data_IF_483482054876
#
_entry.id   IF_483482054876
#
_cell.length_a   1.000
_cell.length_b   1.000
_cell.length_c   1.000
_cell.angle_alpha   90.00
_cell.angle_beta   90.00
_cell.angle_gamma   90.00
#
_symmetry.space_group_name_H-M   'P 1'
#
loop_
_entity.id
_entity.type
_entity.pdbx_description
1 polymer ?
#
# COMPACT_ATOMS: atom_id res chain seq x y z
N UNK A 1 13.14 7.15 15.44
CA UNK A 1 12.81 7.24 13.57
C UNK A 1 11.31 7.64 13.67
N UNK A 2 11.60 8.80 12.91
CA UNK A 2 10.07 9.36 12.04
C UNK A 2 10.08 8.41 10.76
N UNK A 3 9.35 8.48 10.28
CA UNK A 3 8.41 8.35 9.10
C UNK A 3 7.82 9.55 8.82
N UNK A 4 7.38 10.24 7.06
CA UNK A 4 6.84 10.87 6.75
C UNK A 4 6.41 10.13 4.92
N UNK A 5 4.96 10.41 5.41
CA UNK A 5 4.03 9.89 3.51
C UNK A 5 4.54 11.40 2.96
N UNK A 6 4.75 11.76 1.85
CA UNK A 6 5.04 12.81 0.70
C UNK A 6 4.14 12.32 -0.23
N UNK A 7 3.14 12.92 -1.18
CA UNK A 7 2.57 12.67 -2.15
C UNK A 7 3.40 12.67 -3.33
N UNK A 8 3.61 12.25 -4.19
CA UNK A 8 4.19 12.12 -5.70
C UNK A 8 3.09 13.15 -6.83
N UNK A 9 3.78 14.69 -6.78
CA UNK A 9 3.09 14.86 -8.43
C UNK A 9 4.04 14.76 -9.40
N UNK A 10 3.00 15.25 -9.89
CA UNK A 10 3.88 14.45 -12.32
C UNK A 10 5.04 14.78 -12.07
N UNK A 11 5.68 16.01 -11.71
CA UNK A 11 6.80 16.64 -11.42
C UNK A 11 7.56 15.42 -10.44
N UNK A 12 7.53 14.67 -10.13
CA UNK A 12 8.36 13.83 -9.30
C UNK A 12 7.86 12.08 -9.55
N UNK A 13 6.98 11.99 -11.04
CA UNK A 13 6.31 10.64 -11.07
C UNK A 13 7.41 9.70 -11.22
N UNK A 14 8.54 10.21 -12.27
CA UNK A 14 9.96 9.22 -12.27
C UNK A 14 10.37 8.53 -10.92
N UNK A 15 10.34 9.18 -9.64
CA UNK A 15 10.97 8.63 -8.46
C UNK A 15 9.89 7.50 -8.28
N UNK A 16 8.56 7.59 -9.00
CA UNK A 16 7.96 6.29 -8.35
C UNK A 16 8.08 5.16 -9.48
N UNK A 17 8.35 5.51 -11.00
CA UNK A 17 8.10 4.85 -12.05
C UNK A 17 9.61 3.67 -11.53
N UNK A 18 10.67 4.69 -10.82
CA UNK A 18 12.00 3.74 -10.45
C UNK A 18 11.76 3.15 -9.42
N UNK A 19 11.06 2.75 -8.25
CA UNK A 19 10.69 2.64 -7.50
C UNK A 19 10.05 1.39 -7.79
N UNK A 20 8.69 1.32 -8.51
CA UNK A 20 7.89 0.53 -9.06
C UNK A 20 8.90 -0.79 -9.83
N UNK A 21 9.94 -0.45 -10.20
CA UNK A 21 11.05 -1.57 -10.81
C UNK A 21 11.74 -2.29 -9.62
N UNK A 22 11.96 -2.35 -8.48
CA UNK A 22 12.01 -2.75 -7.47
C UNK A 22 10.55 -3.34 -6.81
N UNK A 23 9.51 -3.07 -7.06
CA UNK A 23 8.43 -3.77 -6.62
C UNK A 23 7.98 -4.76 -7.14
N UNK A 24 8.29 -4.60 -8.68
CA UNK A 24 8.02 -5.59 -9.40
C UNK A 24 8.86 -6.92 -9.36
N UNK A 25 10.22 -6.47 -9.11
CA UNK A 25 11.43 -7.32 -8.92
C UNK A 25 10.70 -8.27 -7.67
N UNK A 26 10.69 -7.78 -6.60
CA UNK A 26 10.23 -8.40 -5.06
C UNK A 26 8.83 -8.79 -5.54
N UNK A 27 7.78 -8.64 -6.17
CA UNK A 27 6.53 -9.31 -6.28
C UNK A 27 6.77 -10.21 -7.42
N UNK A 28 7.67 -10.32 -8.87
CA UNK A 28 8.05 -11.07 -9.34
C UNK A 28 7.24 -13.02 -9.22
N UNK A 29 8.13 -12.70 -8.11
CA UNK A 29 8.26 -14.49 -7.16
C UNK A 29 6.49 -15.22 -7.25
N UNK A 30 5.54 -14.08 -6.77
CA UNK A 30 4.38 -14.24 -7.32
C UNK A 30 3.40 -13.36 -8.32
N UNK A 31 3.58 -12.80 -8.91
CA UNK A 31 2.95 -12.50 -10.59
C UNK A 31 3.36 -13.41 -11.68
N UNK A 32 4.78 -14.16 -11.56
CA UNK A 32 5.25 -14.53 -12.47
C UNK A 32 5.51 -13.70 -14.04
N UNK A 33 5.72 -12.45 -13.94
CA UNK A 33 6.18 -11.63 -14.41
C UNK A 33 7.53 -11.59 -15.57
N UNK A 34 7.81 -11.36 -16.34
CA UNK A 34 9.46 -11.41 -17.03
C UNK A 34 9.65 -10.06 -17.41
N UNK A 35 10.63 -9.89 -17.33
CA UNK A 35 11.49 -8.87 -17.84
C UNK A 35 11.26 -8.16 -19.16
N UNK A 36 11.02 -6.96 -20.00
CA UNK A 36 11.23 -6.99 -21.11
C UNK A 36 12.68 -7.09 -21.75
N UNK A 37 12.62 -6.47 -23.20
CA UNK A 37 13.80 -6.85 -23.76
C UNK A 37 14.80 -5.88 -23.29
N UNK A 38 14.45 -4.80 -22.43
CA UNK A 38 15.37 -3.63 -21.93
C UNK A 38 16.00 -3.76 -20.48
N UNK A 39 15.71 -4.99 -20.18
CA UNK A 39 16.07 -5.48 -18.90
C UNK A 39 15.30 -4.75 -17.86
N UNK A 40 14.05 -4.40 -18.30
CA UNK A 40 13.27 -3.50 -17.38
C UNK A 40 11.62 -4.05 -17.42
N UNK A 41 10.86 -3.83 -16.15
CA UNK A 41 9.21 -4.25 -16.09
C UNK A 41 8.53 -3.06 -16.86
N UNK A 42 7.70 -3.79 -17.93
CA UNK A 42 6.73 -2.43 -18.26
C UNK A 42 5.79 -2.50 -17.28
N UNK A 43 5.81 -1.19 -16.57
CA UNK A 43 5.01 -0.16 -15.88
C UNK A 43 3.98 1.07 -16.90
N UNK A 44 2.82 1.24 -16.40
CA UNK A 44 2.26 2.34 -17.09
C UNK A 44 1.29 2.70 -15.37
N UNK A 45 2.04 3.80 -14.93
CA UNK A 45 1.59 4.53 -14.01
C UNK A 45 0.41 5.91 -14.06
N UNK A 46 0.79 6.43 -15.76
CA UNK A 46 -0.06 7.97 -15.93
C UNK A 46 -1.35 7.70 -15.48
N UNK A 47 -2.39 6.99 -15.32
CA UNK A 47 -3.61 6.75 -14.32
C UNK A 47 -3.57 7.42 -13.39
N UNK A 48 -2.53 7.39 -12.22
CA UNK A 48 -2.17 7.86 -11.25
C UNK A 48 -2.56 9.28 -11.02
N UNK A 49 -2.29 10.00 -12.15
CA UNK A 49 -2.65 11.47 -12.59
C UNK A 49 -3.58 12.33 -12.60
N UNK A 50 -4.08 10.70 -13.68
CA UNK A 50 -5.68 11.04 -14.42
C UNK A 50 -6.75 11.10 -13.63
N UNK A 51 -6.71 9.87 -13.43
CA UNK A 51 -7.66 9.72 -11.81
C UNK A 51 -7.42 10.24 -10.57
N UNK A 52 -8.15 11.22 -10.11
CA UNK A 52 -7.88 11.78 -8.68
C UNK A 52 -8.30 10.30 -7.24
N UNK A 53 -8.80 9.08 -7.66
CA UNK A 53 -9.00 8.13 -6.98
C UNK A 53 -7.37 7.42 -6.31
N UNK A 54 -6.05 7.62 -7.41
CA UNK A 54 -5.24 7.17 -7.11
C UNK A 54 -4.20 8.07 -6.08
N UNK A 55 -3.58 7.67 -5.54
CA UNK A 55 -2.93 8.68 -4.54
C UNK A 55 -1.39 7.62 -3.93
N UNK A 56 -0.68 8.41 -4.53
CA UNK A 56 0.69 7.75 -4.61
C UNK A 56 1.16 8.32 -3.50
N UNK A 57 2.06 7.64 -2.66
CA UNK A 57 3.16 8.48 -1.67
C UNK A 57 4.54 7.64 -1.52
N UNK A 58 5.23 8.43 -1.60
CA UNK A 58 6.55 8.14 -1.21
C UNK A 58 6.70 7.99 0.18
N UNK A 59 7.51 6.73 1.27
CA UNK A 59 7.80 6.56 1.97
C UNK A 59 9.21 7.28 2.44
N UNK A 60 9.51 8.36 3.66
CA UNK A 60 10.71 9.06 3.90
C UNK A 60 11.02 8.56 5.53
N UNK A 61 12.03 7.88 5.80
CA UNK A 61 12.57 7.90 6.93
C UNK A 61 13.99 8.90 6.90
N UNK A 62 13.91 10.28 7.81
CA UNK A 62 14.81 10.61 7.89
C UNK A 62 15.03 11.85 6.61
N UNK A 63 15.99 11.71 5.60
CA UNK A 63 16.39 12.21 4.54
C UNK A 63 16.20 11.02 3.84
N UNK A 64 15.77 10.01 3.82
CA UNK A 64 16.21 8.82 2.51
C UNK A 64 14.83 8.58 2.43
N UNK A 65 14.53 8.06 0.84
CA UNK A 65 13.39 7.16 0.17
C UNK A 65 13.44 6.04 1.02
N UNK A 66 12.19 5.30 1.23
CA UNK A 66 12.17 4.00 2.05
C UNK A 66 11.64 2.57 1.19
N UNK A 67 10.87 3.77 0.54
CA UNK A 67 9.98 2.80 -0.01
C UNK A 67 8.14 3.54 -1.03
N UNK A 68 7.12 3.40 -0.95
CA UNK A 68 6.25 3.87 -1.91
C UNK A 68 5.03 3.08 -0.94
N UNK A 69 3.59 3.73 -1.32
CA UNK A 69 2.84 3.06 -0.94
C UNK A 69 1.59 3.79 -1.83
N UNK A 70 0.33 3.18 -2.25
CA UNK A 70 -0.56 3.04 -2.99
C UNK A 70 -2.11 3.12 -2.51
N UNK A 71 -2.59 4.50 -1.86
CA UNK A 71 -3.42 4.35 -1.74
C UNK A 71 -4.93 4.64 -3.06
N UNK A 72 -5.81 4.15 -2.80
CA UNK A 72 -6.87 3.56 -3.67
C UNK A 72 -7.95 3.92 -3.26
N UNK A 73 -9.10 5.39 -4.21
CA UNK A 73 -10.02 5.10 -3.01
C UNK A 73 -11.34 4.87 -3.97
N UNK A 74 -11.50 3.10 -3.83
CA UNK A 74 -12.35 2.50 -4.52
C UNK A 74 -13.56 3.06 -4.87
N UNK A 75 -14.20 3.75 -4.13
CA UNK A 75 -15.62 4.84 -4.87
C UNK A 75 -15.07 6.17 -4.11
N UNK A 76 -15.31 7.03 -5.12
CA UNK A 76 -15.97 8.20 -5.24
C UNK A 76 -16.86 8.79 -4.32
N UNK A 77 -17.01 9.39 -2.79
CA UNK A 77 -18.66 9.67 -2.48
C UNK A 77 -19.57 9.06 -2.87
N UNK A 78 -19.82 8.06 -2.70
CA UNK A 78 -21.11 7.33 -2.76
C UNK A 78 -21.50 6.81 -1.02
N UNK A 79 -22.37 7.30 -0.73
CA UNK A 79 -23.03 7.17 0.75
C UNK A 79 -23.44 5.48 0.55
N UNK A 80 -23.10 4.19 1.26
CA UNK A 80 -22.78 4.97 3.08
C UNK A 80 -21.27 5.66 2.66
N UNK A 81 -20.03 5.29 2.13
CA UNK A 81 -19.07 4.98 2.61
C UNK A 81 -17.81 5.21 1.81
N UNK A 82 -17.03 6.12 1.70
CA UNK A 82 -15.56 6.21 0.81
C UNK A 82 -14.39 5.06 1.18
N UNK A 83 -14.43 3.65 0.54
CA UNK A 83 -13.24 3.16 1.06
C UNK A 83 -11.89 3.07 0.53
N UNK A 84 -11.64 2.68 0.94
CA UNK A 84 -9.60 3.37 1.01
C UNK A 84 -8.86 1.86 0.91
N UNK A 85 -8.36 1.79 -0.05
CA UNK A 85 -7.37 0.38 -0.27
C UNK A 85 -5.79 0.95 0.03
N UNK A 86 -5.11 -0.07 0.61
CA UNK A 86 -3.74 0.18 0.15
C UNK A 86 -3.38 -0.73 -1.29
N UNK A 87 -3.42 -0.51 -2.34
CA UNK A 87 -3.44 -0.83 -3.53
C UNK A 87 -1.76 -1.73 -3.51
N UNK A 88 -0.69 -0.77 -3.54
CA UNK A 88 0.54 -1.22 -3.83
C UNK A 88 1.19 -0.50 -2.50
N UNK A 89 2.21 -1.85 -1.96
CA UNK A 89 2.96 -1.50 -1.27
C UNK A 89 4.52 -1.72 -0.76
N UNK A 90 5.81 -1.36 -0.97
CA UNK A 90 6.77 -1.13 -0.44
C UNK A 90 7.61 -0.52 0.21
N UNK A 91 8.52 -1.76 1.21
CA UNK A 91 9.66 -1.05 1.89
C UNK A 91 10.72 -1.85 1.09
N UNK A 92 11.66 -1.04 0.72
CA UNK A 92 12.81 -1.41 0.26
C UNK A 92 14.36 -2.98 1.57
N UNK A 93 14.36 -3.67 0.80
CA UNK A 93 14.72 -4.42 1.65
C UNK A 93 15.72 -4.35 3.14
N UNK A 94 16.47 -3.61 2.73
CA UNK A 94 17.55 -2.50 3.66
C UNK A 94 16.75 -2.10 4.60
N UNK A 95 15.57 -1.58 5.15
CA UNK A 95 14.83 -1.49 6.16
C UNK A 95 13.62 -2.06 6.43
N UNK A 96 13.79 -3.02 6.19
CA UNK A 96 12.66 -4.20 6.17
C UNK A 96 12.76 -4.58 7.61
N UNK A 97 11.70 -5.15 8.61
CA UNK A 97 11.91 -5.42 9.98
C UNK A 97 12.45 -4.33 11.18
N UNK A 98 12.45 -3.72 10.79
CA UNK A 98 12.94 -2.37 11.73
C UNK A 98 11.60 -1.78 12.28
N UNK A 99 10.22 -2.05 12.05
CA UNK A 99 9.17 -1.34 12.64
C UNK A 99 8.57 -0.12 11.47
N UNK A 100 9.75 0.21 10.16
CA UNK A 100 9.27 1.07 9.72
C UNK A 100 8.50 0.87 8.93
N UNK A 101 7.59 -0.04 8.11
CA UNK A 101 6.83 -0.18 7.34
C UNK A 101 5.02 -0.24 8.08
N UNK A 102 5.23 -0.62 9.04
CA UNK A 102 4.37 -0.71 10.19
C UNK A 102 3.99 0.86 10.57
N UNK A 103 5.08 1.52 11.00
CA UNK A 103 4.80 3.03 11.02
C UNK A 103 4.49 3.94 9.55
N UNK A 104 4.51 3.53 8.74
CA UNK A 104 3.95 4.12 7.18
C UNK A 104 2.90 3.75 7.01
N UNK A 105 2.81 2.63 6.90
CA UNK A 105 1.00 1.72 7.08
C UNK A 105 0.12 2.32 8.14
N UNK A 106 0.44 2.30 9.67
CA UNK A 106 -0.30 3.33 10.36
C UNK A 106 -0.59 4.72 9.59
N UNK A 107 0.61 5.74 9.44
CA UNK A 107 0.47 6.89 9.13
C UNK A 107 -0.97 7.12 7.61
N UNK A 108 -0.62 6.51 6.86
CA UNK A 108 -1.12 6.21 5.77
C UNK A 108 -3.16 6.09 6.35
N UNK A 109 -2.98 4.71 7.24
CA UNK A 109 -4.64 4.79 7.88
C UNK A 109 -5.44 6.22 8.87
N UNK A 110 -3.68 6.99 8.81
CA UNK A 110 -4.31 8.25 9.37
C UNK A 110 -4.51 9.34 8.72
N UNK A 111 -4.58 8.75 7.81
CA UNK A 111 -4.55 10.12 6.58
C UNK A 111 -6.08 10.33 6.29
N UNK A 112 -6.64 9.61 6.58
CA UNK A 112 -8.12 10.10 6.10
C UNK A 112 -9.08 9.13 6.95
N UNK A 113 -10.09 8.74 7.29
CA UNK A 113 -11.22 8.84 8.46
C UNK A 113 -11.77 7.78 7.62
N UNK A 114 -11.92 6.49 7.26
CA UNK A 114 -12.49 5.75 6.66
C UNK A 114 -12.97 4.61 6.51
N UNK A 115 -13.30 3.68 5.85
CA UNK A 115 -13.30 2.27 5.81
C UNK A 115 -12.21 1.93 5.08
N UNK A 116 -11.38 0.92 5.42
CA UNK A 116 -10.39 0.66 4.97
C UNK A 116 -10.32 -1.34 4.62
N UNK A 117 -9.32 -1.36 3.56
CA UNK A 117 -9.22 -2.65 2.74
C UNK A 117 -7.88 -2.54 2.79
N UNK A 118 -7.26 -3.76 3.06
CA UNK A 118 -6.07 -4.49 2.68
C UNK A 118 -6.28 -5.99 1.95
N UNK A 119 -5.52 -6.26 1.04
CA UNK A 119 -5.20 -6.71 0.02
C UNK A 119 -4.31 -7.74 -0.14
N UNK A 120 -4.36 -9.22 -0.24
CA UNK A 120 -2.73 -10.02 -0.34
C UNK A 120 -3.21 -11.27 -0.98
N UNK A 121 -2.25 -11.24 -1.75
CA UNK A 121 -2.29 -12.58 -2.44
C UNK A 121 -1.99 -13.74 -1.84
N UNK A 122 -2.94 -14.91 -2.15
CA UNK A 122 -2.51 -15.80 -0.66
C UNK A 122 -1.17 -16.52 -1.16
N UNK A 123 -0.29 -16.42 -2.58
CA UNK A 123 1.01 -17.02 -2.32
C UNK A 123 2.03 -15.80 -1.23
N UNK A 124 1.57 -14.48 -1.49
CA UNK A 124 2.37 -13.83 -0.86
C UNK A 124 2.09 -14.05 0.71
N UNK A 125 3.03 -14.71 1.44
CA UNK A 125 2.99 -15.47 2.47
C UNK A 125 3.95 -14.07 3.35
N UNK A 126 4.85 -13.55 3.15
CA UNK A 126 5.46 -12.42 4.01
C UNK A 126 4.22 -11.38 4.11
N UNK A 127 3.68 -10.74 2.87
CA UNK A 127 3.03 -9.88 2.87
C UNK A 127 1.72 -10.15 3.77
N UNK A 128 0.77 -11.23 3.63
CA UNK A 128 -0.21 -12.04 4.29
C UNK A 128 -0.15 -11.58 6.22
N UNK A 129 1.51 -12.24 6.83
CA UNK A 129 1.97 -12.09 8.35
C UNK A 129 2.10 -10.51 8.35
N UNK A 130 2.86 -9.56 7.22
CA UNK A 130 2.78 -8.20 8.10
C UNK A 130 1.55 -7.51 7.88
N UNK A 131 0.76 -7.73 7.37
CA UNK A 131 -0.61 -7.26 7.45
C UNK A 131 -1.57 -7.29 8.14
N UNK A 132 -1.35 -8.88 8.71
CA UNK A 132 -2.37 -9.44 10.01
C UNK A 132 -1.16 -9.12 11.09
N UNK A 133 -0.51 -8.60 11.36
CA UNK A 133 0.26 -7.56 12.46
C UNK A 133 0.01 -5.91 12.62
N UNK A 134 0.02 -5.53 11.44
CA UNK A 134 -0.06 -4.24 11.35
C UNK A 134 -1.43 -3.89 11.16
N UNK A 135 -2.79 -4.60 10.97
CA UNK A 135 -4.16 -4.56 10.91
C UNK A 135 -4.48 -4.97 12.65
N UNK A 136 -3.75 -5.97 12.70
CA UNK A 136 -4.50 -6.02 14.13
C UNK A 136 -4.30 -5.32 15.42
N UNK A 137 -2.83 -4.64 15.28
CA UNK A 137 -2.40 -3.74 15.74
C UNK A 137 -3.09 -2.32 16.18
N UNK A 138 -3.07 -2.00 14.75
CA UNK A 138 -4.09 -0.54 14.38
C UNK A 138 -5.27 -0.79 15.09
N UNK A 139 -6.00 -1.63 14.59
CA UNK A 139 -6.88 -1.85 15.06
C UNK A 139 -7.97 -2.65 16.33
N UNK A 140 -6.53 -2.25 17.22
CA UNK A 140 -6.68 -3.71 18.65
C UNK A 140 -7.68 -4.80 18.34
N UNK A 141 -7.36 -5.96 17.15
CA UNK A 141 -8.06 -6.86 16.68
C UNK A 141 -9.34 -6.36 16.04
N UNK A 142 -10.00 -5.34 16.43
CA UNK A 142 -11.38 -5.21 15.14
C UNK A 142 -11.50 -5.02 14.01
N UNK A 143 -11.03 -6.29 12.85
CA UNK A 143 -11.12 -6.19 11.47
C UNK A 143 -11.59 -7.73 11.56
N UNK A 144 -12.33 -7.52 10.12
CA UNK A 144 -12.10 -9.07 9.37
C UNK A 144 -11.21 -9.27 8.25
N UNK A 145 -11.50 -10.62 8.31
CA UNK A 145 -10.62 -11.00 7.19
C UNK A 145 -11.54 -12.66 6.49
N UNK A 146 -11.55 -11.92 4.76
CA UNK A 146 -12.09 -13.17 4.52
C UNK A 146 -11.66 -13.09 3.23
N UNK A 147 -11.35 -14.39 2.80
CA UNK A 147 -10.72 -15.11 1.22
C UNK A 147 -11.65 -15.22 0.62
N UNK A 148 -10.71 -14.33 -0.56
CA UNK A 148 -12.12 -14.48 -1.73
C UNK A 148 -11.52 -15.48 -2.63
N UNK A 149 -12.10 -16.85 -2.68
CA UNK A 149 -11.65 -17.99 -3.92
C UNK A 149 -11.15 -17.29 -5.33
N UNK A 150 -12.33 -16.32 -5.73
CA UNK A 150 -12.38 -15.88 -6.84
C UNK A 150 -11.61 -15.28 -7.59
N UNK A 151 -10.83 -14.74 -6.31
CA UNK A 151 -9.44 -13.40 -6.83
C UNK A 151 -8.10 -14.50 -6.29
N UNK A 152 -8.11 -15.63 -5.25
CA UNK A 152 -7.00 -16.30 -4.86
C UNK A 152 -6.49 -15.05 -3.80
N UNK A 153 -7.10 -14.17 -3.19
CA UNK A 153 -6.63 -13.11 -2.33
C UNK A 153 -6.92 -13.11 -0.83
N UNK A 154 -6.45 -12.83 0.19
CA UNK A 154 -6.59 -12.56 1.60
C UNK A 154 -7.29 -10.90 1.79
N UNK A 155 -9.10 -10.70 2.25
CA UNK A 155 -9.23 -8.89 2.12
C UNK A 155 -9.42 -8.98 3.50
N UNK A 156 -8.39 -7.73 4.13
CA UNK A 156 -9.07 -7.32 5.40
C UNK A 156 -9.68 -6.17 5.40
N UNK A 157 -10.38 -5.74 6.27
CA UNK A 157 -11.05 -4.72 6.11
C UNK A 157 -11.68 -4.40 8.09
N UNK A 158 -11.94 -3.20 7.92
CA UNK A 158 -11.64 -2.09 9.02
C UNK A 158 -12.18 -0.82 8.97
N UNK A 159 -12.43 -0.35 9.99
CA UNK A 159 -13.00 1.11 9.80
C UNK A 159 -12.55 1.45 10.78
N UNK A 160 -11.95 3.21 10.69
CA UNK A 160 -11.34 4.24 11.45
C UNK A 160 -12.24 5.45 11.73
N UNK A 161 -13.06 5.29 11.97
CA UNK A 161 -13.51 6.52 11.84
C UNK A 161 -14.23 7.07 13.16
N UNK A 162 -14.60 5.59 13.95
CA UNK A 162 -14.68 5.53 15.16
C UNK A 162 -13.66 5.59 16.43
N UNK A 163 -12.12 5.91 15.79
CA UNK A 163 -11.43 5.82 16.58
C UNK A 163 -11.30 7.41 17.21
N UNK A 164 -11.67 7.61 18.41
CA UNK A 164 -11.33 8.93 19.21
C UNK A 164 -10.01 8.88 19.14
N UNK A 165 -9.53 10.58 18.97
CA UNK A 165 -8.21 10.82 18.79
C UNK A 165 -8.28 11.32 20.39
N UNK A 166 -7.23 10.61 20.77
CA UNK A 166 -6.82 10.91 22.08
C UNK A 166 -5.62 11.72 22.35
#
# INVERSE_FOLDING_TARGET
MGITLKAVDIENKDVLYNLYQYYQYDFSPYSEEDLGLEGRFEIDLEHYWEDPRWNPFLIWSEKRIIGFLIILFENFDTDPDPTHVIYDFLILSKYRRRGLGKLAAVQAFNLYRANWKVVQMKTNVPSIHFWRDVVNHYTAGQYTEVFREDLNKYVQSFTNRNFDSY
#
